data_IF_142310986420
#
_entry.id   IF_142310986420
#
_cell.length_a   1.000
_cell.length_b   1.000
_cell.length_c   1.000
_cell.angle_alpha   90.00
_cell.angle_beta   90.00
_cell.angle_gamma   90.00
#
_symmetry.space_group_name_H-M   'P 1'
#
loop_
_entity.id
_entity.type
_entity.pdbx_description
1 polymer ?
#
# COMPACT_ATOMS: atom_id res chain seq x y z
N UNK A 1 11.55 12.89 23.63
CA UNK A 1 12.61 13.44 22.78
C UNK A 1 12.52 11.80 21.70
N UNK A 2 12.21 12.61 20.85
CA UNK A 2 12.34 11.76 19.29
C UNK A 2 13.60 10.81 19.06
N UNK A 3 13.66 9.54 18.82
CA UNK A 3 14.83 8.63 17.95
C UNK A 3 14.98 9.48 16.96
N UNK A 4 16.17 9.72 16.36
CA UNK A 4 16.95 10.96 15.61
C UNK A 4 16.47 9.83 14.16
N UNK A 5 16.32 8.42 14.11
CA UNK A 5 16.30 7.52 13.08
C UNK A 5 15.40 6.41 13.00
N UNK A 6 14.50 6.53 13.35
CA UNK A 6 13.16 6.15 12.64
C UNK A 6 12.73 6.08 11.88
N UNK A 7 12.92 5.26 10.69
CA UNK A 7 12.01 5.46 9.35
C UNK A 7 10.10 5.51 9.79
N UNK A 8 9.63 6.21 8.87
CA UNK A 8 7.85 6.25 9.35
C UNK A 8 7.49 4.82 8.99
N UNK A 9 5.96 5.20 9.61
CA UNK A 9 5.03 4.09 8.81
C UNK A 9 4.82 4.58 7.03
N UNK A 10 4.19 3.60 6.35
CA UNK A 10 3.93 3.80 5.44
C UNK A 10 2.72 4.66 4.94
N UNK A 11 1.65 4.77 6.31
CA UNK A 11 0.55 5.71 6.27
C UNK A 11 1.52 7.42 6.05
N UNK A 12 1.87 7.32 7.13
CA UNK A 12 3.20 8.88 7.73
C UNK A 12 3.74 9.23 6.33
N UNK A 13 4.49 7.83 5.62
CA UNK A 13 5.12 8.28 4.82
C UNK A 13 4.70 8.92 3.37
N UNK A 14 2.82 7.73 2.90
CA UNK A 14 2.21 8.93 2.04
C UNK A 14 1.84 9.70 2.51
N UNK A 15 1.34 9.94 3.29
CA UNK A 15 0.62 11.40 3.84
C UNK A 15 1.48 12.92 4.26
N UNK A 16 2.49 12.64 3.95
CA UNK A 16 3.96 13.73 4.68
C UNK A 16 4.98 13.81 3.25
N UNK A 17 5.31 12.72 2.91
CA UNK A 17 6.85 12.60 2.28
C UNK A 17 6.68 12.40 0.55
N UNK A 18 5.37 12.33 -0.07
CA UNK A 18 4.97 12.14 -1.44
C UNK A 18 4.39 13.53 -1.51
N UNK A 19 5.20 14.40 -2.32
CA UNK A 19 4.81 15.93 -2.87
C UNK A 19 4.18 16.01 -4.62
N UNK A 20 3.19 16.01 -4.57
CA UNK A 20 2.40 16.84 -5.80
C UNK A 20 3.73 17.66 -6.85
N UNK A 21 3.82 16.86 -7.95
CA UNK A 21 4.27 17.54 -9.05
C UNK A 21 3.47 17.35 -10.03
N UNK A 22 3.43 19.07 -10.56
CA UNK A 22 3.27 19.31 -12.16
C UNK A 22 4.41 19.14 -12.77
N UNK A 23 4.21 18.91 -14.36
CA UNK A 23 5.03 19.11 -15.14
C UNK A 23 4.31 20.14 -16.09
N UNK A 24 4.99 21.44 -16.01
CA UNK A 24 4.59 22.62 -16.89
C UNK A 24 5.31 22.21 -18.57
N UNK A 25 4.17 22.51 -19.40
CA UNK A 25 4.46 22.17 -20.68
C UNK A 25 5.21 23.03 -21.02
N UNK A 26 6.71 23.11 -21.59
CA UNK A 26 7.51 23.70 -21.72
C UNK A 26 9.04 23.54 -21.41
N UNK A 27 9.46 22.76 -20.21
CA UNK A 27 10.58 21.93 -20.08
C UNK A 27 10.56 20.10 -21.02
N UNK A 28 11.27 19.91 -21.38
CA UNK A 28 11.40 18.97 -21.97
C UNK A 28 11.48 18.00 -20.70
N UNK A 29 10.65 17.26 -19.51
CA UNK A 29 10.95 16.36 -19.20
C UNK A 29 9.82 14.91 -19.33
N UNK A 30 10.81 14.40 -20.63
CA UNK A 30 10.48 13.28 -21.20
C UNK A 30 10.82 12.26 -20.30
N UNK A 31 10.21 11.70 -18.92
CA UNK A 31 10.53 11.27 -17.99
C UNK A 31 9.40 9.93 -18.16
N UNK A 32 9.73 8.67 -18.04
CA UNK A 32 9.19 7.95 -17.47
C UNK A 32 8.88 7.53 -16.18
N UNK A 33 7.81 7.18 -15.92
CA UNK A 33 7.32 6.79 -14.37
C UNK A 33 8.01 5.26 -14.34
N UNK A 34 9.33 4.76 -13.60
CA UNK A 34 9.77 3.84 -13.36
C UNK A 34 9.01 2.55 -12.94
N UNK A 35 7.68 2.33 -12.34
CA UNK A 35 7.05 1.31 -12.34
C UNK A 35 6.18 0.82 -13.20
N UNK A 36 5.78 1.65 -14.42
CA UNK A 36 5.26 1.28 -15.37
C UNK A 36 5.61 1.58 -16.71
N UNK A 37 6.62 2.31 -17.05
CA UNK A 37 7.29 2.50 -17.85
C UNK A 37 6.69 3.40 -18.88
N UNK A 38 5.13 3.68 -18.78
CA UNK A 38 4.72 4.89 -19.79
C UNK A 38 5.13 6.42 -19.14
N UNK A 39 4.73 6.91 -20.16
CA UNK A 39 5.09 8.99 -19.32
C UNK A 39 4.03 9.34 -18.97
N UNK A 40 4.54 10.57 -18.42
CA UNK A 40 3.43 11.13 -17.61
C UNK A 40 2.79 12.24 -17.78
N UNK A 41 2.44 12.48 -19.13
CA UNK A 41 1.70 12.98 -19.82
C UNK A 41 0.13 12.32 -19.73
N UNK A 42 -1.04 12.83 -19.41
CA UNK A 42 -2.07 12.37 -18.88
C UNK A 42 -2.63 11.62 -18.30
N UNK A 43 -1.43 11.53 -16.67
CA UNK A 43 -2.25 11.09 -15.91
C UNK A 43 -3.17 11.16 -14.74
N UNK A 44 -4.56 10.72 -15.00
CA UNK A 44 -5.16 10.89 -14.43
C UNK A 44 -5.24 10.99 -12.73
N UNK A 45 -4.38 10.13 -12.46
CA UNK A 45 -4.17 9.93 -10.71
C UNK A 45 -2.85 10.67 -10.29
N UNK A 46 -2.36 11.77 -11.15
CA UNK A 46 -1.78 12.93 -10.70
C UNK A 46 0.29 11.94 -10.16
N UNK A 47 1.13 13.08 -10.53
CA UNK A 47 2.51 12.55 -10.37
C UNK A 47 2.53 13.09 -8.98
N UNK A 48 3.60 11.94 -8.17
CA UNK A 48 4.16 12.39 -7.02
C UNK A 48 5.72 12.26 -7.03
N UNK A 49 6.24 13.03 -6.17
CA UNK A 49 7.60 13.18 -6.44
C UNK A 49 8.12 12.81 -4.59
N UNK A 50 8.64 11.56 -4.72
CA UNK A 50 9.34 11.55 -2.96
C UNK A 50 10.17 12.55 -2.49
N UNK A 51 9.86 13.10 -1.72
CA UNK A 51 11.02 14.18 -0.80
C UNK A 51 11.91 14.42 -0.55
N UNK A 52 12.29 12.50 -0.59
CA UNK A 52 14.18 12.61 0.19
C UNK A 52 15.21 11.59 -0.77
N UNK A 53 14.61 11.36 -2.02
CA UNK A 53 15.18 11.04 -3.25
C UNK A 53 15.18 11.46 -4.66
N UNK A 54 13.57 12.91 -4.17
CA UNK A 54 13.42 13.08 -5.47
C UNK A 54 12.92 12.56 -7.06
N UNK A 55 12.82 11.23 -6.98
CA UNK A 55 12.33 10.68 -8.23
C UNK A 55 10.51 10.93 -8.03
N UNK A 56 10.60 10.72 -9.36
CA UNK A 56 8.63 10.77 -10.23
C UNK A 56 8.03 9.61 -10.39
N UNK A 57 7.04 9.51 -9.91
CA UNK A 57 5.73 7.93 -10.18
C UNK A 57 4.60 8.42 -10.17
N UNK A 58 4.12 8.03 -11.04
CA UNK A 58 2.15 8.41 -10.64
C UNK A 58 2.00 7.51 -9.77
N UNK A 59 1.26 8.57 -9.09
CA UNK A 59 0.75 8.00 -7.48
C UNK A 59 -0.06 6.84 -7.45
N UNK A 60 -0.60 6.26 -8.27
CA UNK A 60 -1.09 5.11 -8.18
C UNK A 60 -0.19 3.96 -8.43
N UNK A 61 0.81 4.40 -9.58
CA UNK A 61 1.68 3.39 -9.57
C UNK A 61 2.70 2.70 -8.33
N UNK A 62 2.85 4.41 -7.57
CA UNK A 62 3.77 4.08 -6.19
C UNK A 62 3.36 3.38 -5.02
N UNK A 63 1.53 3.68 -4.90
CA UNK A 63 1.07 2.99 -3.77
C UNK A 63 1.04 1.43 -4.25
N UNK A 64 0.53 1.04 -5.57
CA UNK A 64 0.66 -0.27 -6.11
C UNK A 64 2.00 -1.18 -5.55
N UNK A 65 2.83 -0.54 -5.73
CA UNK A 65 4.80 -0.41 -5.33
C UNK A 65 4.26 -0.98 -3.99
N UNK A 66 3.86 0.03 -3.12
CA UNK A 66 3.92 -0.19 -1.23
C UNK A 66 3.09 -1.02 -0.81
N UNK A 67 1.84 -1.69 -1.80
CA UNK A 67 0.78 -2.68 -1.65
C UNK A 67 1.18 -3.85 -1.97
N UNK A 68 2.15 -4.23 -2.49
CA UNK A 68 2.50 -5.58 -3.67
C UNK A 68 2.61 -6.51 -2.29
N UNK A 69 2.87 -8.00 -2.79
CA UNK A 69 4.11 -8.59 -2.06
C UNK A 69 5.12 -8.70 -1.99
N UNK A 70 5.73 -7.81 -2.63
CA UNK A 70 7.32 -7.50 -2.73
C UNK A 70 7.91 -7.59 -1.33
N UNK A 71 8.68 -8.15 -1.17
CA UNK A 71 9.83 -7.86 0.13
C UNK A 71 10.80 -6.63 0.16
N UNK A 72 10.52 -5.81 -0.73
CA UNK A 72 11.19 -4.63 -1.24
C UNK A 72 10.33 -3.38 -1.34
N UNK A 73 9.14 -3.49 -0.71
CA UNK A 73 8.12 -2.57 -1.44
C UNK A 73 7.67 -1.37 -0.36
N UNK A 74 9.00 -1.60 0.64
CA UNK A 74 9.37 -0.28 1.52
C UNK A 74 10.46 0.77 0.77
N UNK A 75 10.58 0.43 -0.37
CA UNK A 75 12.01 0.99 -0.92
C UNK A 75 11.44 1.76 -2.50
N UNK A 76 12.15 3.20 -2.80
CA UNK A 76 11.81 3.29 -4.41
C UNK A 76 12.00 2.45 -5.37
N UNK A 77 11.46 2.37 -6.03
CA UNK A 77 11.60 1.36 -7.25
C UNK A 77 12.73 2.23 -8.00
N UNK A 78 12.97 3.51 -7.96
CA UNK A 78 14.44 3.65 -8.94
C UNK A 78 16.06 3.82 -7.89
N UNK A 79 15.81 3.98 -7.05
CA UNK A 79 17.32 4.31 -5.97
C UNK A 79 17.30 3.32 -5.05
N UNK A 80 16.20 2.15 -4.70
CA UNK A 80 16.09 1.39 -3.93
C UNK A 80 16.27 2.02 -2.16
N UNK A 81 16.20 3.35 -1.99
CA UNK A 81 16.27 4.21 -0.87
C UNK A 81 15.10 3.66 0.26
N UNK A 82 15.29 3.22 1.22
CA UNK A 82 14.39 2.48 2.32
C UNK A 82 13.42 4.13 2.59
N UNK A 83 12.08 4.16 2.48
CA UNK A 83 10.99 4.99 2.52
C UNK A 83 10.23 4.91 3.65
N UNK A 84 10.01 3.62 4.53
CA UNK A 84 9.09 3.44 5.73
C UNK A 84 9.53 1.96 6.37
N UNK A 85 8.95 1.56 7.22
CA UNK A 85 9.22 0.65 7.89
C UNK A 85 8.31 -0.27 7.56
N UNK A 86 8.17 -1.73 7.09
CA UNK A 86 7.52 -2.56 7.14
C UNK A 86 6.90 -3.13 8.33
N UNK A 87 5.39 -3.41 8.95
CA UNK A 87 5.23 -3.81 9.64
C UNK A 87 4.89 -5.34 9.35
N UNK A 88 5.87 -5.96 10.23
CA UNK A 88 5.98 -7.31 10.08
C UNK A 88 4.81 -8.10 10.96
N UNK A 89 4.01 -8.84 10.19
CA UNK A 89 2.96 -9.33 11.09
C UNK A 89 3.47 -10.12 11.89
N UNK A 90 3.77 -10.12 12.96
CA UNK A 90 3.99 -10.85 14.69
C UNK A 90 3.34 -12.20 14.41
N UNK A 91 4.07 -13.39 15.08
CA UNK A 91 3.06 -14.24 15.42
C UNK A 91 1.97 -14.14 16.00
N UNK A 92 1.57 -13.19 17.20
CA UNK A 92 0.69 -12.96 17.99
C UNK A 92 -0.52 -12.35 17.06
N UNK A 93 0.27 -11.24 16.03
CA UNK A 93 -1.06 -10.89 15.09
C UNK A 93 -1.38 -11.69 13.71
N UNK A 94 -0.69 -13.08 13.66
CA UNK A 94 -1.22 -13.87 12.67
C UNK A 94 -2.19 -14.77 13.78
N UNK A 95 -1.93 -15.31 15.09
CA UNK A 95 -2.82 -15.89 15.32
C UNK A 95 -4.29 -14.79 15.74
N UNK A 96 -3.95 -13.72 16.34
CA UNK A 96 -4.94 -13.25 16.37
C UNK A 96 -6.19 -13.09 14.99
N UNK A 97 -5.68 -12.53 13.82
CA UNK A 97 -6.33 -12.96 12.89
C UNK A 97 -6.93 -14.25 12.24
N UNK A 98 -6.38 -15.16 12.61
CA UNK A 98 -6.88 -16.43 12.41
C UNK A 98 -7.92 -17.07 13.87
N UNK A 99 -8.02 -16.77 14.50
CA UNK A 99 -8.98 -16.90 15.56
C UNK A 99 -10.20 -15.61 15.46
N UNK A 100 -9.73 -14.77 14.77
CA UNK A 100 -10.97 -14.07 14.36
C UNK A 100 -11.60 -14.24 12.97
N UNK A 101 -10.27 -14.96 12.16
CA UNK A 101 -11.31 -15.95 11.34
C UNK A 101 -11.66 -17.16 11.57
N UNK A 102 -11.64 -17.38 12.28
CA UNK A 102 -12.37 -18.61 12.87
C UNK A 102 -13.70 -18.29 13.65
N UNK A 103 -13.99 -17.40 13.93
CA UNK A 103 -15.34 -17.19 14.96
C UNK A 103 -16.19 -16.40 13.45
N UNK A 104 -15.44 -16.24 12.63
CA UNK A 104 -16.56 -15.90 11.51
C UNK A 104 -16.86 -17.08 10.30
N UNK A 105 -15.96 -18.30 10.38
CA UNK A 105 -16.29 -19.32 9.56
C UNK A 105 -17.80 -20.20 10.84
N UNK A 106 -17.01 -20.49 12.33
CA UNK A 106 -18.11 -21.07 13.02
C UNK A 106 -19.47 -20.23 13.33
N UNK A 107 -19.29 -18.96 13.25
CA UNK A 107 -20.99 -18.27 12.89
C UNK A 107 -21.69 -18.55 11.53
N UNK A 108 -20.37 -18.49 10.59
CA UNK A 108 -21.65 -18.97 9.03
C UNK A 108 -21.78 -20.18 9.19
N UNK A 109 -21.31 -21.40 10.05
CA UNK A 109 -21.60 -22.86 9.87
C UNK A 109 -23.42 -23.11 10.82
N UNK A 110 -23.08 -22.47 11.95
CA UNK A 110 -24.51 -22.10 12.67
C UNK A 110 -25.41 -21.36 12.27
N UNK A 111 -25.11 -20.23 10.98
CA UNK A 111 -26.62 -20.29 10.42
C UNK A 111 -27.14 -21.23 9.05
N UNK A 112 -25.91 -22.03 8.50
CA UNK A 112 -26.92 -22.84 7.44
C UNK A 112 -27.48 -23.61 8.26
N UNK A 113 -27.06 -24.40 9.84
CA UNK A 113 -27.67 -25.53 10.34
C UNK A 113 -28.99 -25.12 10.51
N UNK A 114 -28.85 -23.58 10.99
CA UNK A 114 -30.12 -23.15 11.92
C UNK A 114 -31.00 -22.70 10.78
N UNK A 115 -31.11 -22.25 9.16
CA UNK A 115 -31.62 -22.52 8.23
C UNK A 115 -32.39 -23.91 7.96
N UNK A 116 -31.36 -25.07 7.87
CA UNK A 116 -31.73 -25.61 7.48
C UNK A 116 -32.81 -26.73 8.42
N UNK A 117 -32.56 -26.16 9.80
CA UNK A 117 -33.92 -27.00 10.37
C UNK A 117 -35.22 -26.04 10.25
N UNK A 118 -35.08 -24.96 9.70
CA UNK A 118 -36.30 -24.01 9.01
C UNK A 118 -36.85 -25.17 8.29
N UNK A 119 -35.98 -25.05 7.61
CA UNK A 119 -36.70 -25.66 5.91
C UNK A 119 -37.54 -27.09 6.17
N UNK A 120 -36.76 -28.05 7.33
CA UNK A 120 -37.18 -28.82 7.63
C UNK A 120 -38.38 -28.83 8.61
N UNK A 121 -38.96 -27.91 9.38
CA UNK A 121 -39.80 -27.59 10.20
C UNK A 121 -41.31 -27.22 9.00
N UNK A 122 -41.05 -26.58 7.80
CA UNK A 122 -42.21 -26.32 7.20
C UNK A 122 -43.00 -27.09 5.96
#
# INVERSE_FOLDING_TARGET
>A
MAQPNELPTMDSFVQHQLQPYFIFSGHGECGLCGVCQEGFNDSPHGIVRISTCTHLFHRNCLLKWFNSTHSKRNTCPACRKLLFQLSNLTPEDIEAFAEEAARHLDAVGQIEEEEMRKIEEE
#
